data_IF_400621888166
#
_entry.id   IF_400621888166
#
_cell.length_a   1.000
_cell.length_b   1.000
_cell.length_c   1.000
_cell.angle_alpha   90.00
_cell.angle_beta   90.00
_cell.angle_gamma   90.00
#
_symmetry.space_group_name_H-M   'P 1'
#
loop_
_entity.id
_entity.type
_entity.pdbx_description
1 polymer ?
#
# COMPACT_ATOMS: atom_id res chain seq x y z
N UNK A 1 13.31 27.43 1.93
CA UNK A 1 11.95 26.95 2.75
C UNK A 1 12.53 25.50 2.01
N UNK A 2 13.09 24.76 2.77
CA UNK A 2 13.04 23.04 2.90
C UNK A 2 11.60 22.56 3.05
N UNK A 3 10.59 22.08 2.64
CA UNK A 3 9.42 21.73 2.46
C UNK A 3 9.97 20.15 3.41
N UNK A 4 9.63 20.24 4.11
CA UNK A 4 9.72 18.95 5.16
C UNK A 4 8.41 17.89 4.46
N UNK A 5 8.58 17.26 2.90
CA UNK A 5 7.29 16.83 2.83
C UNK A 5 7.64 15.28 3.70
N UNK A 6 6.28 15.17 4.58
CA UNK A 6 6.26 13.87 5.35
C UNK A 6 5.45 13.00 4.45
N UNK A 7 6.12 12.66 3.07
CA UNK A 7 5.48 11.80 2.52
C UNK A 7 5.32 10.46 3.29
N UNK A 8 4.00 10.30 3.86
CA UNK A 8 4.05 8.80 4.53
C UNK A 8 4.69 7.32 3.47
N UNK A 9 5.31 7.37 4.02
CA UNK A 9 6.24 5.90 2.99
C UNK A 9 4.81 4.99 3.20
N UNK A 10 4.16 4.95 2.35
CA UNK A 10 3.33 4.09 2.31
C UNK A 10 3.99 2.97 1.49
N UNK A 11 4.26 1.55 1.98
CA UNK A 11 4.67 0.61 1.29
C UNK A 11 3.95 -0.94 1.49
N UNK A 12 4.05 -0.91 0.37
CA UNK A 12 3.15 -1.97 -0.48
C UNK A 12 3.75 -3.54 0.71
N UNK A 13 2.65 -3.88 1.74
CA UNK A 13 2.47 -5.24 2.70
C UNK A 13 3.45 -6.23 2.16
N UNK A 14 2.66 -6.66 0.66
CA UNK A 14 3.49 -7.91 0.07
C UNK A 14 4.62 -7.69 -0.54
N UNK A 15 4.93 -6.16 -0.98
CA UNK A 15 5.86 -6.47 -2.99
C UNK A 15 6.91 -5.55 -1.95
N UNK A 16 6.65 -4.66 -1.07
CA UNK A 16 8.28 -3.70 -0.28
C UNK A 16 8.20 -2.68 -0.80
N UNK A 17 7.74 -2.29 -2.12
CA UNK A 17 7.90 -0.94 -2.97
C UNK A 17 7.22 0.01 -2.25
N UNK A 18 7.82 1.21 -2.51
CA UNK A 18 7.18 2.44 -2.17
C UNK A 18 6.27 2.76 -3.14
N UNK A 19 4.77 3.30 -2.46
CA UNK A 19 3.43 3.42 -3.09
C UNK A 19 2.99 4.89 -2.58
N UNK A 20 2.13 5.71 -3.54
CA UNK A 20 2.09 7.24 -2.41
C UNK A 20 0.20 6.47 -2.25
N UNK A 21 -0.21 7.72 -1.44
CA UNK A 21 -1.34 7.49 -1.45
C UNK A 21 -2.45 7.47 -2.42
N UNK A 22 -1.93 8.34 -3.11
CA UNK A 22 -2.80 8.59 -4.68
C UNK A 22 -2.83 7.22 -5.65
N UNK A 23 -1.40 6.58 -5.23
CA UNK A 23 -0.99 4.55 -5.87
C UNK A 23 -1.55 4.19 -5.21
N UNK A 24 -2.16 4.04 -4.05
CA UNK A 24 -1.92 3.13 -2.99
C UNK A 24 -3.59 2.10 -3.02
N UNK A 25 -3.45 1.42 -3.33
CA UNK A 25 -4.20 0.23 -3.49
C UNK A 25 -4.60 -0.58 -2.32
N UNK A 26 -5.79 0.29 -2.21
CA UNK A 26 -6.80 -0.66 -0.44
C UNK A 26 -7.99 -1.59 -1.08
N UNK A 27 -7.72 -2.65 -0.04
CA UNK A 27 -8.34 -4.10 -0.02
C UNK A 27 -8.62 -4.23 1.53
N UNK A 28 -9.65 -4.20 1.98
CA UNK A 28 -10.31 -5.20 2.96
C UNK A 28 -10.22 -6.66 2.93
N UNK A 29 -9.54 -6.90 3.84
CA UNK A 29 -8.64 -8.54 3.74
C UNK A 29 -9.30 -8.79 5.36
N UNK A 30 -10.02 -9.90 5.56
CA UNK A 30 -10.29 -10.26 6.99
C UNK A 30 -10.92 -9.77 8.10
N UNK A 31 -11.53 -8.29 7.49
CA UNK A 31 -11.94 -7.03 7.44
C UNK A 31 -11.13 -6.01 8.03
N UNK A 32 -9.98 -6.27 7.88
CA UNK A 32 -9.11 -5.20 8.09
C UNK A 32 -8.49 -4.26 6.46
N UNK A 33 -8.14 -3.14 6.99
CA UNK A 33 -7.93 -2.58 5.25
C UNK A 33 -6.18 -2.44 5.07
N UNK A 34 -5.82 -3.14 3.91
CA UNK A 34 -4.67 -3.68 3.47
C UNK A 34 -4.09 -2.42 2.67
N UNK A 35 -3.03 -2.20 2.51
CA UNK A 35 -2.52 -1.15 1.43
C UNK A 35 -1.48 -1.86 0.35
N UNK A 36 -1.22 -1.90 -1.07
CA UNK A 36 -0.85 -2.84 -1.85
C UNK A 36 -0.31 -1.31 -2.82
N UNK A 37 0.65 -2.06 -3.64
CA UNK A 37 1.00 -1.27 -4.78
C UNK A 37 -0.24 -1.51 -6.00
N UNK A 38 -0.47 -2.12 -6.23
CA UNK A 38 -1.40 -3.12 -6.63
C UNK A 38 -2.11 -4.37 -6.88
N UNK A 39 -3.53 -4.53 -7.46
CA UNK A 39 -4.23 -5.32 -7.40
C UNK A 39 -3.83 -6.74 -7.58
N UNK A 40 -2.85 -7.30 -7.96
CA UNK A 40 -1.69 -8.05 -8.03
C UNK A 40 -0.98 -8.69 -6.55
N UNK A 41 -0.71 -7.74 -6.05
CA UNK A 41 0.23 -7.43 -4.56
C UNK A 41 -1.56 -7.99 -3.65
N UNK A 42 -2.69 -7.13 -4.04
CA UNK A 42 -3.32 -7.50 -3.31
C UNK A 42 -4.09 -8.96 -3.18
N UNK A 43 -4.80 -9.47 -4.48
CA UNK A 43 -4.69 -10.92 -4.52
C UNK A 43 -3.91 -12.29 -4.03
N UNK A 44 -2.37 -11.37 -4.10
CA UNK A 44 -1.31 -12.34 -3.56
C UNK A 44 -1.74 -12.21 -2.23
N UNK A 45 -1.72 -11.79 -1.67
CA UNK A 45 -2.32 -11.30 0.69
C UNK A 45 -3.85 -12.17 -0.03
N UNK A 46 -4.93 -11.56 -0.32
CA UNK A 46 -5.75 -12.52 -0.24
C UNK A 46 -6.12 -13.76 -0.45
N UNK A 47 -5.21 -14.38 -1.13
CA UNK A 47 -5.17 -15.73 -1.46
C UNK A 47 -4.46 -16.93 -0.59
N UNK A 48 -3.44 -16.41 0.54
CA UNK A 48 -2.59 -16.47 1.08
C UNK A 48 -3.38 -16.93 2.48
#
# INVERSE_FOLDING_TARGET
>A
MKLRMNVKELRCETCGVPVTEDTAYTRSINGETHYFCCSHCADRYEGK
#
